data_IF_619583333293
#
_entry.id   IF_619583333293
#
_cell.length_a   1.000
_cell.length_b   1.000
_cell.length_c   1.000
_cell.angle_alpha   90.00
_cell.angle_beta   90.00
_cell.angle_gamma   90.00
#
_symmetry.space_group_name_H-M   'P 1'
#
loop_
_entity.id
_entity.type
_entity.pdbx_description
1 polymer ?
#
# COMPACT_ATOMS: atom_id res chain seq x y z
N UNK A 1 -23.42 11.73 -24.93
CA UNK A 1 -22.89 10.01 -24.14
C UNK A 1 -21.96 9.49 -25.04
N UNK A 2 -20.31 9.45 -23.79
CA UNK A 2 -19.30 9.25 -23.70
C UNK A 2 -18.98 7.78 -24.34
N UNK A 3 -18.85 6.99 -25.53
CA UNK A 3 -18.05 5.63 -25.75
C UNK A 3 -16.93 5.01 -26.18
N UNK A 4 -17.12 3.69 -25.70
CA UNK A 4 -15.58 2.88 -25.45
C UNK A 4 -14.75 3.54 -27.03
N UNK A 5 -15.05 3.98 -27.67
CA UNK A 5 -14.50 4.28 -28.90
C UNK A 5 -13.65 6.01 -28.43
N UNK A 6 -14.28 6.81 -27.83
CA UNK A 6 -13.94 8.22 -27.75
C UNK A 6 -13.11 7.78 -26.55
N UNK A 7 -12.86 7.06 -25.50
CA UNK A 7 -12.14 7.37 -24.65
C UNK A 7 -10.84 6.49 -25.28
N UNK A 8 -10.85 5.17 -26.75
CA UNK A 8 -9.46 4.52 -26.88
C UNK A 8 -8.84 5.96 -27.99
N UNK A 9 -9.91 6.53 -28.35
CA UNK A 9 -9.14 7.61 -29.68
C UNK A 9 -8.70 8.84 -28.64
N UNK A 10 -9.10 9.29 -27.43
CA UNK A 10 -8.58 9.98 -26.81
C UNK A 10 -7.19 9.55 -26.29
N UNK A 11 -7.06 8.58 -25.72
CA UNK A 11 -6.08 7.84 -25.07
C UNK A 11 -4.59 7.54 -26.06
N UNK A 12 -5.44 7.12 -27.78
CA UNK A 12 -4.18 7.50 -28.85
C UNK A 12 -3.35 8.56 -29.07
N UNK A 13 -4.41 9.50 -29.59
CA UNK A 13 -4.11 11.10 -30.05
C UNK A 13 -3.57 11.74 -28.99
N UNK A 14 -3.55 11.33 -27.91
CA UNK A 14 -2.79 12.61 -26.87
C UNK A 14 -1.45 12.09 -26.29
N UNK A 15 -0.51 13.26 -25.96
CA UNK A 15 0.71 12.86 -25.58
C UNK A 15 0.52 12.27 -23.91
N UNK A 16 2.07 11.30 -24.11
CA UNK A 16 2.10 10.30 -22.99
C UNK A 16 1.75 10.70 -21.84
N UNK A 17 0.91 10.05 -20.62
CA UNK A 17 0.78 10.99 -19.68
C UNK A 17 -0.89 11.46 -19.39
N UNK A 18 -1.47 11.21 -19.86
CA UNK A 18 -3.46 12.07 -20.42
C UNK A 18 -3.88 11.94 -19.13
N UNK A 19 -3.93 12.75 -18.56
CA UNK A 19 -4.86 13.30 -17.19
C UNK A 19 -6.29 14.02 -17.47
N UNK A 20 -5.98 14.77 -19.29
CA UNK A 20 -6.97 14.88 -20.29
C UNK A 20 -7.87 14.01 -20.63
N UNK A 21 -7.62 12.79 -20.89
CA UNK A 21 -8.32 11.55 -21.02
C UNK A 21 -9.33 11.01 -20.41
N UNK A 22 -8.92 10.94 -18.53
CA UNK A 22 -9.64 10.26 -17.95
C UNK A 22 -11.08 11.13 -17.64
N UNK A 23 -11.38 12.14 -17.88
CA UNK A 23 -12.73 12.92 -17.72
C UNK A 23 -13.98 11.90 -18.75
N UNK A 24 -13.10 11.53 -20.01
CA UNK A 24 -14.09 10.77 -20.31
C UNK A 24 -14.38 8.90 -20.02
N UNK A 25 -12.92 8.49 -19.33
CA UNK A 25 -13.37 7.41 -18.86
C UNK A 25 -14.23 7.38 -17.52
N UNK A 26 -14.31 8.88 -16.71
CA UNK A 26 -15.20 8.44 -15.71
C UNK A 26 -16.51 9.26 -16.29
N UNK A 27 -17.32 9.52 -17.03
CA UNK A 27 -18.40 10.27 -17.61
C UNK A 27 -18.94 8.49 -18.23
N UNK A 28 -17.91 7.50 -18.68
CA UNK A 28 -17.77 6.35 -19.26
C UNK A 28 -18.44 5.85 -18.21
N UNK A 29 -17.44 5.46 -17.23
CA UNK A 29 -17.97 5.17 -15.69
C UNK A 29 -19.33 4.85 -15.27
N UNK A 30 -19.84 6.38 -15.15
CA UNK A 30 -21.16 6.76 -14.77
C UNK A 30 -22.09 6.55 -15.82
N UNK A 31 -21.88 6.69 -16.92
CA UNK A 31 -22.73 6.68 -17.48
C UNK A 31 -23.40 5.00 -18.14
N UNK A 32 -22.18 4.21 -18.01
CA UNK A 32 -22.60 3.14 -18.89
C UNK A 32 -21.13 2.16 -18.24
N UNK A 33 -21.66 2.07 -16.94
CA UNK A 33 -20.68 0.94 -16.32
C UNK A 33 -20.22 -0.09 -16.80
N UNK A 34 -21.47 -0.74 -17.31
CA UNK A 34 -21.57 -2.17 -17.94
C UNK A 34 -20.41 -2.07 -19.37
N UNK A 35 -20.03 -0.74 -19.69
CA UNK A 35 -19.26 -0.64 -20.98
C UNK A 35 -17.26 -0.82 -20.27
N UNK A 36 -17.25 -1.17 -19.58
CA UNK A 36 -15.92 -0.94 -18.34
C UNK A 36 -15.18 -2.30 -18.57
N UNK A 37 -16.20 -3.41 -19.32
CA UNK A 37 -15.37 -4.76 -19.46
C UNK A 37 -14.84 -4.37 -20.83
N UNK A 38 -15.82 -3.64 -21.68
CA UNK A 38 -15.26 -3.75 -23.18
C UNK A 38 -14.09 -2.92 -23.01
N UNK A 39 -14.08 -1.75 -22.62
CA UNK A 39 -12.81 -0.74 -22.65
C UNK A 39 -11.64 -1.46 -22.53
N UNK A 40 -11.74 -2.36 -21.44
CA UNK A 40 -11.11 -3.21 -20.86
C UNK A 40 -10.04 -3.72 -21.62
N UNK A 41 -11.10 -4.53 -22.33
CA UNK A 41 -10.35 -6.05 -23.21
C UNK A 41 -9.81 -5.18 -24.59
N UNK A 42 -10.69 -4.09 -24.49
CA UNK A 42 -9.90 -3.21 -26.32
C UNK A 42 -8.65 -2.25 -25.73
N UNK A 43 -8.37 -2.35 -24.23
CA UNK A 43 -7.22 -1.55 -24.29
C UNK A 43 -5.88 -2.59 -24.68
N UNK A 44 -6.30 -3.89 -24.12
CA UNK A 44 -5.61 -5.01 -24.78
C UNK A 44 -5.11 -5.33 -26.14
N UNK A 45 -6.02 -5.39 -26.81
CA UNK A 45 -6.14 -5.16 -28.65
C UNK A 45 -5.35 -4.01 -29.05
N UNK A 46 -6.56 -2.67 -28.49
CA UNK A 46 -5.99 -1.67 -29.33
C UNK A 46 -5.38 -0.66 -28.99
N UNK A 47 -4.46 -0.70 -27.69
CA UNK A 47 -3.53 0.35 -26.88
C UNK A 47 -2.32 -0.75 -25.95
N UNK A 48 -1.72 -1.82 -26.79
CA UNK A 48 -0.73 -2.38 -25.79
C UNK A 48 0.01 -1.79 -25.01
N UNK A 49 0.32 -0.57 -25.48
CA UNK A 49 1.14 0.18 -24.92
C UNK A 49 0.41 0.92 -23.54
N UNK A 50 -0.49 0.83 -23.47
CA UNK A 50 -1.57 1.78 -22.91
C UNK A 50 -1.55 1.43 -21.21
N UNK A 51 -0.72 1.34 -20.49
CA UNK A 51 -0.66 1.17 -19.44
C UNK A 51 -1.98 2.15 -17.82
N UNK A 52 -1.66 3.09 -18.69
CA UNK A 52 -2.02 4.03 -17.71
C UNK A 52 -3.85 4.01 -18.02
N UNK A 53 -4.15 3.79 -18.97
CA UNK A 53 -5.78 3.51 -19.68
C UNK A 53 -6.10 2.46 -18.38
N UNK A 54 -5.56 1.23 -18.69
CA UNK A 54 -5.72 -0.02 -18.14
C UNK A 54 -5.85 0.18 -16.30
N UNK A 55 -4.65 0.67 -15.29
CA UNK A 55 -4.83 1.15 -14.27
C UNK A 55 -5.68 2.12 -13.76
N UNK A 56 -6.44 2.97 -14.92
CA UNK A 56 -8.12 3.48 -14.75
C UNK A 56 -8.53 2.80 -14.89
N UNK A 57 -9.23 1.52 -15.27
CA UNK A 57 -10.27 0.91 -15.69
C UNK A 57 -10.33 -0.07 -15.15
N UNK A 58 -9.18 -0.53 -14.04
CA UNK A 58 -9.07 -2.07 -13.35
C UNK A 58 -9.76 -1.89 -12.08
N UNK A 59 -9.84 -0.79 -11.26
CA UNK A 59 -10.90 -0.55 -10.05
C UNK A 59 -12.42 -0.21 -10.25
N UNK A 60 -12.92 -0.42 -11.13
CA UNK A 60 -13.93 -0.50 -11.81
C UNK A 60 -14.82 -1.48 -11.82
N UNK A 61 -13.80 -2.46 -12.05
CA UNK A 61 -14.01 -4.20 -12.67
C UNK A 61 -14.36 -4.99 -11.62
N UNK A 62 -15.63 -6.04 -11.64
CA UNK A 62 -15.56 -7.02 -10.79
C UNK A 62 -15.27 -8.32 -10.85
N UNK A 63 -15.09 -8.92 -10.02
CA UNK A 63 -14.42 -10.61 -10.23
C UNK A 63 -14.02 -10.75 -11.53
N UNK A 64 -15.07 -11.53 -11.35
CA UNK A 64 -15.53 -11.90 -12.67
C UNK A 64 -14.84 -11.54 -14.31
N UNK A 65 -15.23 -9.80 -13.88
CA UNK A 65 -14.41 -8.96 -15.34
C UNK A 65 -13.34 -8.93 -14.95
N UNK A 66 -12.67 -9.74 -13.82
CA UNK A 66 -10.82 -9.31 -13.90
C UNK A 66 -10.27 -10.61 -13.88
N UNK A 67 -10.87 -11.78 -13.95
CA UNK A 67 -10.18 -13.16 -13.81
C UNK A 67 -10.11 -13.11 -14.98
N UNK A 68 -11.64 -13.08 -16.26
CA UNK A 68 -11.60 -12.95 -17.74
C UNK A 68 -11.03 -12.43 -18.44
N UNK A 69 -10.08 -11.05 -17.58
CA UNK A 69 -9.15 -9.87 -18.09
C UNK A 69 -7.94 -10.62 -18.07
N UNK A 70 -7.51 -11.19 -17.16
CA UNK A 70 -5.86 -11.89 -16.45
C UNK A 70 -5.93 -12.73 -17.93
N UNK A 71 -7.01 -13.68 -18.58
CA UNK A 71 -6.73 -14.80 -18.90
C UNK A 71 -6.12 -14.39 -20.51
N UNK A 72 -6.80 -13.17 -21.50
CA UNK A 72 -5.66 -12.54 -22.26
C UNK A 72 -4.77 -11.52 -21.72
N UNK A 73 -4.67 -10.97 -20.79
CA UNK A 73 -3.77 -10.43 -20.51
C UNK A 73 -2.45 -11.37 -20.37
N UNK A 74 -2.44 -12.48 -19.86
CA UNK A 74 -1.64 -13.50 -19.99
C UNK A 74 -1.63 -14.25 -21.20
N UNK A 75 -2.16 -14.24 -22.04
CA UNK A 75 -2.07 -14.76 -23.45
C UNK A 75 -1.39 -13.49 -24.14
N UNK A 76 -1.82 -12.06 -24.29
CA UNK A 76 -1.04 -11.19 -24.73
C UNK A 76 0.27 -11.03 -24.00
N UNK A 77 1.00 -10.97 -22.72
CA UNK A 77 2.56 -11.08 -22.79
C UNK A 77 3.31 -12.40 -22.87
N UNK A 78 2.48 -13.69 -23.24
CA UNK A 78 3.16 -14.37 -23.88
C UNK A 78 3.42 -14.30 -25.65
N UNK A 79 2.59 -13.27 -26.34
CA UNK A 79 3.44 -12.77 -27.58
C UNK A 79 4.53 -12.07 -27.76
N UNK A 80 5.10 -12.98 -28.66
CA UNK A 80 6.76 -11.87 -28.98
C UNK A 80 6.77 -10.59 -30.05
N UNK A 81 6.98 -9.66 -29.79
CA UNK A 81 7.33 -8.44 -30.49
C UNK A 81 6.48 -7.38 -30.32
N UNK A 82 5.26 -7.49 -29.78
CA UNK A 82 4.29 -6.26 -29.51
C UNK A 82 4.81 -5.81 -27.69
N UNK A 83 4.16 -4.60 -27.54
CA UNK A 83 3.90 -3.72 -26.79
C UNK A 83 3.16 -4.56 -26.05
N UNK A 84 3.48 -4.53 -24.29
CA UNK A 84 3.01 -5.33 -22.99
C UNK A 84 2.77 -4.79 -21.82
N UNK A 85 2.77 -3.55 -21.98
CA UNK A 85 2.65 -2.11 -20.28
C UNK A 85 1.12 -2.77 -20.39
N UNK A 86 0.36 -2.69 -21.18
CA UNK A 86 -1.24 -3.00 -20.47
C UNK A 86 -1.04 -4.49 -19.86
N UNK A 87 -1.10 -5.19 -20.87
CA UNK A 87 -0.86 -6.16 -20.70
C UNK A 87 -0.33 -6.76 -19.16
N UNK A 88 1.34 -6.65 -18.55
CA UNK A 88 1.72 -6.20 -17.49
C UNK A 88 0.83 -5.47 -16.38
N UNK A 89 0.32 -4.62 -16.89
CA UNK A 89 -0.25 -3.74 -15.47
C UNK A 89 -2.02 -3.97 -15.42
N UNK A 90 -2.05 -5.28 -16.34
CA UNK A 90 -3.19 -5.66 -15.96
C UNK A 90 -3.37 -6.99 -14.75
N UNK A 91 -1.47 -7.89 -15.07
CA UNK A 91 -1.76 -8.92 -14.18
C UNK A 91 -1.11 -8.31 -12.88
N UNK A 92 -0.58 -7.32 -12.87
CA UNK A 92 0.21 -6.28 -11.53
C UNK A 92 -1.02 -6.31 -11.03
N UNK A 93 -2.40 -5.41 -11.46
CA UNK A 93 -3.71 -5.00 -10.99
C UNK A 93 -4.89 -6.21 -10.69
N UNK A 94 -4.94 -7.25 -11.04
CA UNK A 94 -5.16 -8.76 -10.98
C UNK A 94 -4.70 -9.20 -9.88
N UNK A 95 -3.61 -9.11 -9.25
CA UNK A 95 -2.93 -10.33 -8.41
C UNK A 95 -2.94 -9.34 -7.28
N UNK A 96 -3.05 -8.01 -7.28
CA UNK A 96 -3.61 -7.10 -6.09
C UNK A 96 -4.85 -7.35 -5.49
N UNK A 97 -5.84 -7.35 -6.65
CA UNK A 97 -7.40 -7.13 -6.62
C UNK A 97 -7.78 -8.24 -6.18
N UNK A 98 -7.51 -9.31 -6.62
CA UNK A 98 -7.91 -11.12 -6.34
C UNK A 98 -6.92 -11.72 -5.75
N UNK A 99 -6.73 -12.04 -5.27
CA UNK A 99 -5.45 -13.08 -4.32
C UNK A 99 -5.89 -14.58 -5.14
N UNK A 100 -5.01 -14.85 -5.71
CA UNK A 100 -4.99 -16.52 -6.56
C UNK A 100 -5.69 -16.68 -7.83
N UNK A 101 -6.08 -15.32 -8.43
CA UNK A 101 -6.75 -15.15 -9.80
C UNK A 101 -5.58 -15.63 -10.42
N UNK A 102 -3.91 -15.92 -10.39
CA UNK A 102 -3.18 -16.00 -11.35
C UNK A 102 -2.83 -17.50 -10.91
N UNK A 103 -2.94 -18.01 -9.88
CA UNK A 103 -2.59 -19.11 -9.70
C UNK A 103 -2.33 -20.37 -10.96
N UNK A 104 -3.17 -20.52 -11.87
CA UNK A 104 -3.53 -21.21 -12.80
C UNK A 104 -2.52 -20.63 -14.33
N UNK A 105 -1.92 -19.70 -13.74
CA UNK A 105 -0.98 -18.87 -15.03
C UNK A 105 0.56 -18.67 -14.40
N UNK A 106 0.62 -19.33 -13.19
CA UNK A 106 1.80 -19.08 -12.54
C UNK A 106 3.04 -19.75 -12.99
N UNK A 107 2.72 -20.69 -13.75
CA UNK A 107 3.97 -21.59 -14.65
C UNK A 107 4.47 -21.37 -15.83
N UNK A 108 3.22 -19.99 -16.57
CA UNK A 108 3.09 -19.72 -17.83
C UNK A 108 4.06 -18.26 -17.94
N UNK A 109 3.80 -17.55 -16.28
CA UNK A 109 4.25 -16.02 -16.24
C UNK A 109 5.83 -16.35 -15.37
N UNK A 110 6.21 -17.68 -14.95
CA UNK A 110 7.50 -17.90 -14.72
C UNK A 110 8.74 -18.20 -15.47
N UNK A 111 7.90 -18.38 -17.14
CA UNK A 111 9.20 -18.49 -18.00
C UNK A 111 9.22 -17.07 -18.54
N UNK A 112 8.42 -16.17 -18.16
CA UNK A 112 8.64 -15.00 -19.36
C UNK A 112 10.00 -14.01 -18.82
N UNK A 113 10.80 -13.18 -19.45
CA UNK A 113 11.93 -12.75 -19.22
C UNK A 113 11.51 -11.39 -18.87
N UNK A 114 11.96 -11.56 -17.23
CA UNK A 114 11.36 -10.39 -16.17
C UNK A 114 11.99 -9.01 -16.24
N UNK A 115 13.54 -8.64 -17.59
CA UNK A 115 14.09 -7.57 -17.83
C UNK A 115 13.03 -6.16 -18.05
N UNK A 116 11.78 -6.97 -18.64
CA UNK A 116 10.81 -5.77 -19.36
C UNK A 116 9.14 -4.98 -19.23
N UNK A 117 8.65 -6.13 -17.41
CA UNK A 117 7.70 -5.60 -17.54
C UNK A 117 6.72 -5.58 -15.90
N UNK A 118 8.10 -4.99 -15.25
CA UNK A 118 7.13 -4.61 -14.07
C UNK A 118 7.09 -2.94 -13.66
N UNK A 119 6.09 -2.99 -13.62
CA UNK A 119 5.18 -1.44 -13.05
C UNK A 119 4.73 -1.50 -12.01
N UNK A 120 4.81 -2.62 -10.98
CA UNK A 120 4.30 -2.66 -9.50
C UNK A 120 6.05 -2.35 -8.67
N UNK A 121 5.72 -1.73 -8.03
CA UNK A 121 6.88 -1.42 -7.24
C UNK A 121 7.04 -3.08 -6.17
N UNK A 122 6.13 -3.74 -6.43
CA UNK A 122 6.44 -5.20 -5.28
C UNK A 122 7.02 -6.02 -6.50
N UNK A 123 7.48 -5.86 -7.41
CA UNK A 123 8.44 -6.29 -8.48
C UNK A 123 6.75 -8.00 -9.34
N UNK A 124 7.50 -8.83 -9.80
CA UNK A 124 6.80 -9.51 -10.69
C UNK A 124 6.62 -10.81 -9.36
N UNK A 125 7.25 -11.06 -8.17
CA UNK A 125 6.83 -11.86 -7.50
C UNK A 125 5.45 -11.36 -6.43
N UNK A 126 4.79 -10.35 -6.41
CA UNK A 126 3.46 -9.70 -6.24
C UNK A 126 2.21 -10.69 -7.20
N UNK A 127 2.82 -11.27 -8.25
CA UNK A 127 2.10 -12.28 -9.11
C UNK A 127 1.70 -13.66 -8.33
N UNK A 128 2.17 -13.27 -7.29
CA UNK A 128 1.67 -15.26 -5.97
C UNK A 128 1.43 -14.74 -5.34
N UNK A 129 0.45 -13.80 -4.74
CA UNK A 129 -0.27 -13.58 -4.07
C UNK A 129 -1.44 -14.47 -3.89
N UNK A 130 -1.97 -15.14 -3.14
CA UNK A 130 -2.52 -16.29 -2.82
C UNK A 130 -2.18 -17.53 -3.85
N UNK A 131 -1.15 -17.89 -4.43
CA UNK A 131 -1.05 -19.07 -4.74
C UNK A 131 -1.44 -20.15 -5.00
N UNK A 132 -1.79 -20.94 -5.51
CA UNK A 132 -2.47 -22.09 -4.61
C UNK A 132 -1.30 -23.70 -3.97
N UNK A 133 -2.09 -24.12 -3.58
CA UNK A 133 -0.77 -25.63 -3.03
C UNK A 133 0.10 -25.93 -4.06
N UNK A 134 -0.55 -26.56 -5.10
CA UNK A 134 0.28 -26.75 -6.23
C UNK A 134 1.66 -26.27 -6.68
N UNK A 135 1.14 -24.61 -7.09
CA UNK A 135 2.36 -23.88 -7.29
C UNK A 135 2.99 -23.49 -6.03
N UNK A 136 2.77 -23.72 -4.35
CA UNK A 136 3.64 -23.65 -3.61
C UNK A 136 4.54 -24.69 -3.50
N UNK A 137 3.84 -26.04 -3.67
CA UNK A 137 5.10 -27.27 -3.78
C UNK A 137 5.91 -27.44 -4.86
N UNK A 138 5.72 -26.66 -5.97
CA UNK A 138 6.79 -26.44 -7.08
C UNK A 138 7.86 -25.31 -6.60
N UNK A 139 7.58 -24.31 -6.06
CA UNK A 139 8.68 -23.18 -5.45
C UNK A 139 9.09 -24.09 -4.80
N UNK A 140 8.73 -24.74 -3.36
CA UNK A 140 9.32 -25.91 -2.50
C UNK A 140 10.31 -26.30 -3.18
N UNK A 141 10.10 -27.47 -3.99
CA UNK A 141 10.70 -28.32 -4.96
C UNK A 141 11.69 -27.23 -5.30
N UNK A 142 11.95 -26.02 -6.01
CA UNK A 142 13.16 -25.32 -6.81
C UNK A 142 14.14 -24.52 -5.53
N UNK A 143 13.38 -24.66 -4.03
CA UNK A 143 14.44 -24.47 -3.19
C UNK A 143 15.20 -25.73 -2.75
N UNK A 144 15.18 -26.83 -3.13
CA UNK A 144 16.26 -27.68 -3.34
C UNK A 144 17.00 -28.02 -4.53
N UNK A 145 16.78 -28.13 -5.31
CA UNK A 145 17.53 -28.13 -6.88
C UNK A 145 18.08 -27.48 -7.87
N UNK A 146 17.35 -25.90 -7.50
CA UNK A 146 17.44 -24.64 -8.56
C UNK A 146 18.85 -24.24 -8.61
N UNK A 147 19.38 -23.50 -9.45
CA UNK A 147 20.36 -22.23 -8.83
C UNK A 147 20.11 -21.54 -7.96
N UNK A 148 21.25 -20.71 -7.62
CA UNK A 148 21.14 -19.74 -6.56
C UNK A 148 20.30 -18.84 -7.00
N UNK A 149 20.01 -18.28 -8.22
CA UNK A 149 19.22 -17.11 -8.85
C UNK A 149 17.68 -17.62 -8.33
N UNK A 150 17.38 -18.89 -8.85
CA UNK A 150 16.21 -19.77 -8.73
C UNK A 150 15.68 -19.73 -7.63
N UNK A 151 16.56 -20.23 -6.89
CA UNK A 151 16.12 -20.60 -5.22
C UNK A 151 15.69 -19.12 -4.54
N UNK A 152 16.51 -18.18 -4.77
CA UNK A 152 15.90 -16.59 -4.00
C UNK A 152 14.89 -16.10 -4.83
N UNK A 153 14.65 -16.27 -5.82
CA UNK A 153 13.47 -16.14 -7.04
C UNK A 153 12.38 -16.69 -6.19
N UNK A 154 12.58 -18.41 -6.17
CA UNK A 154 11.25 -19.30 -5.46
C UNK A 154 11.11 -18.63 -4.06
N UNK A 155 12.31 -18.60 -3.14
CA UNK A 155 11.68 -18.05 -2.14
C UNK A 155 11.31 -17.05 -1.34
N UNK A 156 11.21 -15.98 -2.52
CA UNK A 156 11.04 -14.45 -2.68
C UNK A 156 9.16 -14.64 -3.05
N UNK A 157 8.54 -16.10 -3.60
CA UNK A 157 7.46 -15.44 -4.52
C UNK A 157 6.75 -16.71 -3.13
N UNK A 158 7.18 -17.40 -2.44
CA UNK A 158 6.75 -17.74 -1.16
C UNK A 158 6.76 -16.95 -0.26
N UNK A 159 6.98 -15.84 0.03
CA UNK A 159 7.09 -14.77 0.77
C UNK A 159 5.28 -13.88 0.16
N UNK A 160 5.60 -13.45 -0.95
CA UNK A 160 4.30 -12.94 -1.80
C UNK A 160 3.52 -13.51 -2.22
N UNK A 161 3.27 -14.91 -1.83
CA UNK A 161 1.91 -16.10 -1.56
C UNK A 161 1.30 -15.47 -0.76
N UNK A 162 1.68 -14.72 0.46
CA UNK A 162 0.96 -14.36 1.51
C UNK A 162 -0.10 -15.03 2.19
N UNK A 163 0.21 -16.65 2.06
CA UNK A 163 -0.45 -17.62 2.27
C UNK A 163 0.58 -18.22 3.62
N UNK A 164 0.19 -18.93 4.79
CA UNK A 164 0.76 -19.50 5.94
C UNK A 164 1.52 -20.45 5.43
N UNK A 165 1.30 -21.18 4.24
CA UNK A 165 2.40 -22.93 3.62
C UNK A 165 2.91 -21.49 3.04
N UNK A 166 3.03 -21.13 2.53
CA UNK A 166 4.04 -20.24 1.66
C UNK A 166 4.99 -19.84 2.29
N UNK A 167 4.50 -19.01 3.66
CA UNK A 167 5.13 -18.48 4.91
C UNK A 167 6.27 -19.43 5.85
N UNK A 168 5.49 -20.85 5.92
CA UNK A 168 6.20 -21.72 6.95
C UNK A 168 6.97 -22.39 5.66
N UNK A 169 7.19 -22.74 4.05
CA UNK A 169 8.33 -23.26 3.41
C UNK A 169 9.02 -22.22 3.18
N UNK A 170 9.19 -20.74 3.08
CA UNK A 170 9.97 -19.82 2.65
C UNK A 170 11.04 -19.77 4.08
N UNK A 171 10.26 -19.84 5.55
CA UNK A 171 11.16 -20.00 6.78
C UNK A 171 11.81 -21.14 6.74
N UNK A 172 11.20 -22.67 6.89
CA UNK A 172 12.46 -23.63 6.93
C UNK A 172 13.52 -23.44 5.58
N UNK A 173 13.36 -23.15 4.46
CA UNK A 173 14.44 -22.63 3.69
C UNK A 173 15.04 -21.00 4.15
N UNK A 174 15.05 -20.76 4.90
CA UNK A 174 15.35 -19.03 5.25
C UNK A 174 17.33 -19.30 4.75
N UNK A 175 17.62 -20.45 4.92
CA UNK A 175 19.62 -20.25 4.55
C UNK A 175 19.49 -20.27 3.09
N UNK A 176 18.49 -19.88 2.60
CA UNK A 176 18.60 -18.95 1.07
C UNK A 176 19.28 -17.84 1.05
N UNK A 177 18.86 -17.11 2.30
CA UNK A 177 18.94 -15.93 2.45
C UNK A 177 19.64 -15.68 3.41
N UNK A 178 20.91 -16.93 3.92
CA UNK A 178 21.43 -16.41 5.49
C UNK A 178 22.58 -15.79 5.17
N UNK A 179 23.35 -15.19 3.81
CA UNK A 179 24.37 -14.42 3.64
C UNK A 179 23.46 -12.83 3.64
N UNK A 180 22.29 -12.61 3.44
CA UNK A 180 21.61 -11.64 3.48
C UNK A 180 22.56 -10.32 5.52
N UNK A 181 22.38 -9.02 4.62
CA UNK A 181 22.38 -8.11 6.03
C UNK A 181 20.96 -8.39 6.94
N UNK A 182 21.14 -9.08 8.03
CA UNK A 182 19.96 -9.40 8.59
C UNK A 182 18.75 -7.84 8.82
N UNK A 183 18.83 -6.74 8.61
CA UNK A 183 18.06 -5.86 8.18
C UNK A 183 17.13 -5.65 7.31
N UNK A 184 17.97 -6.00 6.08
CA UNK A 184 17.41 -6.37 4.95
C UNK A 184 16.51 -8.26 5.22
N UNK A 185 16.85 -9.09 5.61
CA UNK A 185 16.15 -10.11 5.92
C UNK A 185 15.34 -9.46 7.01
N UNK A 186 15.02 -9.02 7.97
CA UNK A 186 13.76 -8.67 8.23
C UNK A 186 12.64 -7.68 7.57
N UNK A 187 12.90 -7.16 6.21
CA UNK A 187 12.49 -6.13 5.30
C UNK A 187 11.61 -7.06 4.43
N UNK A 188 12.59 -8.21 3.73
CA UNK A 188 11.67 -8.71 3.07
C UNK A 188 9.98 -9.82 4.20
N UNK A 189 10.42 -10.46 5.16
CA UNK A 189 9.25 -10.79 6.30
C UNK A 189 8.16 -9.02 6.61
N UNK A 190 8.33 -8.68 6.87
CA UNK A 190 7.76 -7.21 7.24
C UNK A 190 7.20 -6.99 5.86
N UNK A 191 7.30 -6.85 4.84
CA UNK A 191 6.80 -6.40 3.55
C UNK A 191 5.77 -6.69 3.48
N UNK A 192 5.60 -8.46 3.55
CA UNK A 192 4.39 -9.34 3.62
C UNK A 192 3.33 -9.62 4.42
N UNK A 193 4.04 -8.77 5.78
CA UNK A 193 2.89 -8.51 6.51
C UNK A 193 3.30 -9.58 7.73
N UNK A 194 4.55 -9.77 7.89
CA UNK A 194 4.88 -11.03 8.76
C UNK A 194 6.11 -10.47 9.76
N UNK A 195 5.89 -10.59 11.19
CA UNK A 195 6.94 -10.61 11.99
C UNK A 195 8.09 -12.12 12.03
N UNK A 196 9.28 -11.74 11.40
CA UNK A 196 10.10 -13.04 11.65
C UNK A 196 11.04 -12.83 12.55
N UNK A 197 11.04 -11.77 13.10
CA UNK A 197 12.26 -11.08 14.38
C UNK A 197 12.83 -12.32 14.96
N UNK A 198 13.85 -12.45 15.24
CA UNK A 198 14.39 -14.06 16.05
C UNK A 198 13.63 -12.65 17.58
N UNK A 199 12.70 -13.50 18.64
CA UNK A 199 12.52 -13.40 19.96
C UNK A 199 13.96 -12.93 20.53
N UNK A 200 14.00 -11.58 20.93
CA UNK A 200 14.65 -10.63 21.93
C UNK A 200 14.26 -11.89 23.38
N UNK A 201 15.18 -12.49 23.51
CA UNK A 201 15.37 -13.28 24.64
C UNK A 201 14.88 -14.37 24.91
N UNK A 202 15.02 -15.69 24.55
CA UNK A 202 14.65 -17.38 24.36
C UNK A 202 13.53 -17.71 25.09
N UNK A 203 12.43 -16.65 25.18
CA UNK A 203 10.84 -17.36 25.62
C UNK A 203 10.04 -17.83 23.71
N UNK A 204 9.52 -18.68 23.97
CA UNK A 204 8.30 -18.83 22.89
C UNK A 204 7.20 -17.89 22.66
N UNK A 205 7.48 -17.23 21.60
CA UNK A 205 6.45 -16.34 21.82
C UNK A 205 4.98 -16.42 20.96
N UNK A 206 4.10 -16.51 22.04
CA UNK A 206 3.17 -17.30 22.67
C UNK A 206 1.42 -16.46 22.48
N UNK A 207 2.10 -15.86 21.13
CA UNK A 207 0.53 -15.63 20.39
C UNK A 207 0.69 -15.39 18.53
N UNK A 208 0.40 -17.04 18.69
CA UNK A 208 0.51 -17.67 16.65
C UNK A 208 -1.11 -16.92 16.64
N UNK A 209 -1.63 -16.09 15.88
CA UNK A 209 -3.11 -15.83 15.61
C UNK A 209 -3.22 -16.90 14.55
N UNK A 210 -3.79 -18.31 14.80
CA UNK A 210 -4.72 -18.88 13.92
C UNK A 210 -4.39 -19.81 13.20
N UNK A 211 -2.83 -19.77 12.49
CA UNK A 211 -1.84 -20.71 11.81
C UNK A 211 -1.13 -21.36 12.68
N UNK A 212 -1.53 -22.89 12.47
CA UNK A 212 -1.08 -23.80 13.62
C UNK A 212 0.30 -24.19 12.47
N UNK A 213 1.58 -23.63 13.00
CA UNK A 213 2.50 -23.60 12.41
C UNK A 213 3.31 -25.02 12.61
N UNK A 214 3.43 -26.10 11.73
CA UNK A 214 3.39 -27.28 12.09
C UNK A 214 5.01 -27.26 12.68
N UNK A 215 6.07 -26.30 12.19
CA UNK A 215 7.41 -25.88 12.61
C UNK A 215 7.50 -25.21 13.62
N UNK A 216 6.60 -24.94 14.16
CA UNK A 216 6.74 -24.20 15.89
C UNK A 216 7.71 -22.98 15.70
N UNK A 217 7.72 -22.09 14.22
CA UNK A 217 8.35 -21.18 13.87
C UNK A 217 7.73 -20.28 14.27
N UNK A 218 8.98 -18.72 14.92
CA UNK A 218 8.33 -17.99 15.11
C UNK A 218 7.33 -16.46 14.69
N UNK A 219 6.42 -17.23 13.50
CA UNK A 219 6.09 -16.31 12.44
C UNK A 219 4.76 -15.44 13.46
N UNK A 220 4.32 -14.21 13.39
CA UNK A 220 3.75 -13.59 13.19
C UNK A 220 3.24 -12.68 12.29
N UNK A 221 1.71 -12.80 12.03
CA UNK A 221 1.05 -11.56 11.08
C UNK A 221 0.84 -10.54 11.47
N UNK A 222 1.55 -9.50 10.97
CA UNK A 222 1.61 -8.45 11.70
C UNK A 222 0.29 -7.34 11.20
N UNK A 223 -0.55 -8.02 10.28
CA UNK A 223 -1.24 -7.43 9.49
C UNK A 223 -2.72 -7.98 9.20
N UNK A 224 -3.32 -7.17 10.06
CA UNK A 224 -5.16 -7.34 10.22
C UNK A 224 -5.58 -6.18 10.40
N UNK A 225 -5.59 -5.19 10.24
CA UNK A 225 -5.78 -3.73 10.36
C UNK A 225 -6.88 -3.46 9.54
N UNK A 226 -8.49 -3.25 9.62
CA UNK A 226 -8.88 -2.61 8.49
C UNK A 226 -8.38 -1.86 7.56
N UNK A 227 -8.48 -1.24 6.66
CA UNK A 227 -7.93 0.24 5.81
C UNK A 227 -9.18 0.90 5.99
N UNK A 228 -9.19 2.06 6.72
CA UNK A 228 -10.04 3.25 6.55
C UNK A 228 -9.81 4.69 5.69
N UNK A 229 -10.12 4.59 4.48
CA UNK A 229 -9.59 6.04 3.57
C UNK A 229 -10.35 6.85 4.36
N UNK A 230 -9.08 7.83 4.35
CA UNK A 230 -9.50 9.70 4.45
C UNK A 230 -10.49 9.90 3.52
N UNK A 231 -11.35 10.22 4.05
CA UNK A 231 -12.72 11.39 3.29
C UNK A 231 -12.46 12.72 3.59
N UNK A 232 -11.24 13.19 2.92
CA UNK A 232 -10.66 14.96 3.19
C UNK A 232 -11.88 15.93 2.49
N UNK A 233 -12.46 16.56 2.99
CA UNK A 233 -12.92 17.87 2.71
C UNK A 233 -11.93 18.44 1.56
N UNK A 234 -13.26 18.42 0.26
CA UNK A 234 -11.93 19.22 -0.74
C UNK A 234 -11.60 20.39 -0.91
N UNK A 235 -12.41 21.75 -0.40
CA UNK A 235 -11.74 22.63 0.53
C UNK A 235 -10.70 22.47 1.54
N UNK A 236 -10.16 20.83 2.12
CA UNK A 236 -9.11 21.25 2.89
C UNK A 236 -8.19 20.64 1.98
N UNK A 237 -8.23 20.00 0.74
CA UNK A 237 -6.95 19.85 -0.03
C UNK A 237 -6.32 20.75 -1.04
N UNK A 238 -4.88 21.13 -1.11
CA UNK A 238 -4.11 22.36 -2.11
C UNK A 238 -4.32 22.04 -3.17
N UNK A 239 -4.18 21.24 -3.74
CA UNK A 239 -4.37 20.73 -4.78
C UNK A 239 -5.61 19.97 -4.78
N UNK A 240 -6.77 20.53 -5.34
CA UNK A 240 -8.51 19.55 -5.53
C UNK A 240 -7.67 18.51 -6.75
N UNK A 241 -7.63 17.42 -5.85
CA UNK A 241 -8.13 16.46 -7.31
C UNK A 241 -8.60 16.86 -8.25
N UNK A 242 -8.69 16.44 -9.74
CA UNK A 242 -9.52 16.72 -10.73
C UNK A 242 -10.88 16.58 -10.53
N UNK A 243 -11.72 17.39 -10.66
CA UNK A 243 -13.16 16.97 -9.27
C UNK A 243 -13.54 15.90 -9.80
N UNK A 244 -13.43 15.09 -10.86
CA UNK A 244 -13.63 12.99 -11.35
C UNK A 244 -12.55 12.46 -10.55
N UNK A 245 -11.62 12.86 -9.57
CA UNK A 245 -11.42 12.14 -8.56
C UNK A 245 -11.81 11.74 -7.81
N UNK A 246 -12.16 12.82 -6.91
CA UNK A 246 -13.15 12.33 -5.65
C UNK A 246 -14.23 12.44 -5.96
N UNK A 247 -14.69 12.31 -7.19
CA UNK A 247 -16.29 12.17 -7.09
C UNK A 247 -16.36 10.19 -7.85
N UNK A 248 -15.48 10.11 -8.72
CA UNK A 248 -15.41 8.66 -9.59
C UNK A 248 -14.74 7.70 -8.64
N UNK A 249 -13.67 7.76 -8.43
CA UNK A 249 -12.62 6.48 -8.24
C UNK A 249 -13.09 6.00 -7.10
N UNK A 250 -13.11 4.54 -6.14
CA UNK A 250 -13.83 4.21 -5.39
C UNK A 250 -12.97 4.13 -3.86
N UNK A 251 -11.87 4.85 -3.87
CA UNK A 251 -11.10 5.08 -2.71
C UNK A 251 -11.72 6.68 -2.13
N UNK A 252 -12.13 7.20 -2.99
CA UNK A 252 -12.19 8.76 -2.72
C UNK A 252 -13.72 9.14 -2.65
N UNK A 253 -14.91 8.61 -3.48
CA UNK A 253 -15.82 8.54 -3.73
C UNK A 253 -16.95 7.62 -2.97
N UNK A 254 -16.65 6.59 -1.92
CA UNK A 254 -16.91 5.89 -1.28
C UNK A 254 -18.55 5.63 -1.10
N UNK A 255 -19.88 5.00 -2.67
CA UNK A 255 -21.13 4.77 -2.15
C UNK A 255 -21.31 4.25 -0.38
N UNK A 256 -21.56 4.88 0.40
CA UNK A 256 -21.84 4.71 1.51
C UNK A 256 -22.07 3.11 1.93
N UNK A 257 -20.39 3.33 1.84
CA UNK A 257 -20.26 2.22 3.49
C UNK A 257 -20.58 2.21 4.80
N UNK A 258 -21.72 1.33 4.73
CA UNK A 258 -22.58 1.13 6.11
C UNK A 258 -22.38 2.15 7.21
N UNK A 259 -22.59 2.70 8.42
CA UNK A 259 -22.73 3.74 9.27
C UNK A 259 -22.00 2.92 10.49
N UNK A 260 -20.28 2.72 10.15
CA UNK A 260 -19.58 2.82 11.38
C UNK A 260 -19.07 4.16 11.78
N UNK A 261 -19.89 4.48 12.80
CA UNK A 261 -19.64 5.91 13.35
C UNK A 261 -18.27 5.96 13.96
N UNK A 262 -17.24 6.40 13.07
CA UNK A 262 -16.01 6.31 13.32
C UNK A 262 -15.81 7.63 14.20
N UNK A 263 -15.05 7.29 15.15
CA UNK A 263 -14.96 8.62 16.21
C UNK A 263 -13.86 9.67 15.26
N UNK A 264 -14.11 11.10 15.97
CA UNK A 264 -14.04 12.26 15.14
C UNK A 264 -12.16 12.16 14.85
N UNK A 265 -12.22 12.19 13.36
CA UNK A 265 -10.56 12.50 12.84
C UNK A 265 -10.49 13.32 12.06
N UNK A 266 -9.27 14.53 12.67
CA UNK A 266 -9.07 15.70 12.33
C UNK A 266 -7.65 15.54 11.49
N UNK A 267 -7.58 15.66 10.71
CA UNK A 267 -6.28 15.97 9.56
C UNK A 267 -6.05 17.88 9.90
N UNK A 268 -4.72 17.84 9.67
CA UNK A 268 -3.94 19.17 9.44
C UNK A 268 -3.93 19.88 11.06
N UNK A 269 -3.79 21.22 11.11
CA UNK A 269 -3.62 22.23 12.30
C UNK A 269 -2.67 22.11 12.92
N UNK A 270 -2.32 22.60 14.22
CA UNK A 270 -1.55 22.57 15.21
C UNK A 270 -1.67 21.11 16.41
N UNK A 271 -0.95 20.45 16.52
CA UNK A 271 -1.05 19.45 18.03
C UNK A 271 -0.95 20.21 18.89
N UNK A 272 -1.23 19.61 20.03
CA UNK A 272 -1.33 20.14 21.53
C UNK A 272 0.40 20.19 22.02
N UNK A 273 1.37 19.73 20.96
CA UNK A 273 2.26 19.26 21.51
C UNK A 273 3.59 20.28 20.79
N UNK A 274 5.00 20.57 21.69
CA UNK A 274 5.58 21.54 20.98
C UNK A 274 6.86 20.90 20.72
N UNK A 275 7.76 21.35 19.69
CA UNK A 275 9.34 20.51 19.29
C UNK A 275 10.05 20.77 20.38
N UNK A 276 10.92 20.26 21.46
CA UNK A 276 11.70 20.43 22.16
C UNK A 276 12.98 21.42 21.65
N UNK A 277 13.58 21.56 20.55
CA UNK A 277 14.56 21.64 19.92
C UNK A 277 14.08 23.59 19.84
N UNK A 278 12.84 23.97 20.12
CA UNK A 278 12.44 24.93 19.72
C UNK A 278 12.30 25.39 18.43
N UNK A 279 11.53 24.90 17.39
CA UNK A 279 10.94 25.36 16.20
C UNK A 279 9.52 25.46 16.07
N UNK A 280 9.36 25.50 17.55
CA UNK A 280 7.53 25.53 17.60
C UNK A 280 6.65 24.60 18.17
N UNK A 281 5.43 25.44 17.89
CA UNK A 281 4.25 23.70 18.00
C UNK A 281 4.62 22.38 16.75
N UNK A 282 4.14 21.22 17.50
CA UNK A 282 3.82 20.36 16.20
C UNK A 282 2.98 20.14 15.39
N UNK A 283 3.22 20.14 13.87
CA UNK A 283 2.31 20.36 12.92
C UNK A 283 1.14 19.03 13.26
N UNK A 284 -0.42 19.12 12.99
CA UNK A 284 -0.93 17.78 13.34
C UNK A 284 -0.78 17.17 12.32
N UNK A 285 -0.50 15.42 12.06
CA UNK A 285 -0.61 15.29 10.84
C UNK A 285 -2.29 14.58 11.27
N UNK A 286 -2.49 13.61 11.77
CA UNK A 286 -3.89 13.39 12.19
C UNK A 286 -4.44 13.45 13.86
N UNK A 287 -5.64 13.31 14.28
CA UNK A 287 -6.25 13.34 15.50
C UNK A 287 -6.99 12.56 15.02
N UNK A 288 -7.19 11.66 16.32
CA UNK A 288 -8.05 10.10 15.97
C UNK A 288 -8.87 10.26 17.43
N UNK A 289 -9.90 10.23 17.40
CA UNK A 289 -11.27 10.75 18.76
C UNK A 289 -12.28 9.45 18.73
N UNK A 290 -12.33 8.47 18.95
CA UNK A 290 -11.03 7.36 19.21
C UNK A 290 -10.58 7.16 18.20
N UNK A 291 -9.50 6.40 18.08
CA UNK A 291 -9.26 5.83 16.63
C UNK A 291 -10.32 4.60 16.34
N UNK A 292 -9.87 4.37 14.51
CA UNK A 292 -10.19 3.61 14.43
C UNK A 292 -10.68 1.89 14.79
N UNK A 293 -11.54 1.35 14.59
CA UNK A 293 -11.46 -0.51 15.16
C UNK A 293 -10.24 -0.99 14.44
N UNK A 294 -9.62 -2.19 15.15
CA UNK A 294 -8.94 -3.01 14.57
C UNK A 294 -7.33 -2.40 13.85
N UNK A 295 -7.84 -1.02 14.24
CA UNK A 295 -5.89 -0.32 13.53
C UNK A 295 -5.30 -0.74 15.27
N UNK A 296 -3.64 -0.08 14.18
CA UNK A 296 -2.60 -0.58 15.35
C UNK A 296 -3.13 0.42 17.25
N UNK A 297 -3.78 1.19 16.89
CA UNK A 297 -3.70 1.91 18.14
C UNK A 297 -4.97 2.08 18.59
N UNK A 298 -5.90 0.95 18.43
CA UNK A 298 -7.50 0.35 18.78
C UNK A 298 -7.16 0.02 20.44
N UNK A 299 -8.12 0.59 20.98
CA UNK A 299 -8.44 0.55 22.16
C UNK A 299 -8.22 2.10 23.05
N UNK A 300 -7.47 2.90 22.21
CA UNK A 300 -7.29 4.33 23.03
C UNK A 300 -7.92 5.07 22.56
N UNK A 301 -8.67 5.76 23.78
CA UNK A 301 -9.41 6.88 23.69
C UNK A 301 -9.45 8.46 23.23
N UNK A 302 -8.05 9.03 22.08
CA UNK A 302 -7.64 9.98 22.08
C UNK A 302 -5.90 9.71 21.61
N UNK A 303 -5.59 10.01 20.11
CA UNK A 303 -4.17 9.86 19.61
C UNK A 303 -4.07 11.20 18.82
N UNK A 304 -2.96 12.12 19.34
CA UNK A 304 -2.69 13.41 18.53
C UNK A 304 -1.31 13.29 17.67
N UNK A 305 -1.11 12.98 16.71
CA UNK A 305 -0.17 12.40 15.49
C UNK A 305 0.10 14.35 15.45
N UNK A 306 1.18 14.63 16.27
CA UNK A 306 2.48 15.63 15.66
C UNK A 306 3.34 15.58 14.96
N UNK A 307 3.99 16.19 14.18
CA UNK A 307 5.25 15.99 13.84
C UNK A 307 5.95 17.59 13.41
N UNK A 308 7.10 17.59 13.34
CA UNK A 308 7.69 18.73 13.78
C UNK A 308 8.82 18.63 12.12
N UNK A 309 8.99 19.86 11.06
CA UNK A 309 9.50 19.58 10.07
C UNK A 309 10.63 19.60 9.69
N UNK A 310 11.01 20.27 11.20
CA UNK A 310 12.41 21.03 11.36
C UNK A 310 13.28 20.08 12.13
N UNK A 311 12.91 18.58 12.15
CA UNK A 311 13.26 17.67 12.77
C UNK A 311 13.53 16.21 11.99
N UNK A 312 15.00 15.49 12.14
CA UNK A 312 15.21 14.55 11.11
C UNK A 312 14.31 13.57 11.61
N UNK A 313 14.25 12.10 10.54
CA UNK A 313 13.33 11.55 10.52
C UNK A 313 14.26 10.33 10.02
N UNK A 314 13.70 9.60 11.24
CA UNK A 314 12.51 9.12 11.62
C UNK A 314 12.83 9.81 12.93
N UNK A 315 11.10 10.72 13.28
CA UNK A 315 10.92 11.15 14.54
C UNK A 315 10.12 10.42 15.25
N UNK A 316 10.55 10.30 16.45
CA UNK A 316 9.36 9.37 17.51
C UNK A 316 9.29 10.15 18.31
N UNK A 317 7.64 10.10 18.55
CA UNK A 317 7.03 10.72 19.86
C UNK A 317 6.60 9.54 21.01
N UNK A 318 6.90 10.07 22.06
CA UNK A 318 6.02 8.90 23.22
C UNK A 318 4.22 10.33 23.28
N UNK A 319 3.48 9.31 23.71
CA UNK A 319 2.54 9.80 23.86
C UNK A 319 1.63 9.67 25.23
N UNK A 320 1.20 10.71 26.11
CA UNK A 320 0.78 10.65 27.18
C UNK A 320 -0.63 9.85 27.65
N UNK A 321 -1.16 9.96 28.89
CA UNK A 321 -2.26 9.71 28.81
C UNK A 321 -3.58 9.96 28.18
N UNK A 322 -3.82 11.41 27.76
CA UNK A 322 -4.55 11.54 26.81
C UNK A 322 -3.90 11.76 25.55
N UNK A 323 -3.09 11.44 25.36
CA UNK A 323 -2.70 10.73 23.76
C UNK A 323 -1.84 12.09 23.41
N UNK A 324 -1.43 13.29 23.84
CA UNK A 324 -0.93 14.40 23.76
C UNK A 324 0.56 13.81 23.13
N UNK A 325 1.36 14.48 21.54
CA UNK A 325 2.67 13.94 21.48
C UNK A 325 3.74 14.52 22.49
N UNK A 326 5.26 13.99 22.48
CA UNK A 326 5.84 14.87 22.91
C UNK A 326 6.95 13.75 22.59
N UNK A 327 8.39 14.77 21.85
CA UNK A 327 9.15 14.21 21.07
C UNK A 327 10.06 13.16 22.27
N UNK A 328 10.31 12.28 21.48
CA UNK A 328 11.59 11.19 22.60
C UNK A 328 12.59 11.78 21.25
N UNK A 329 13.87 11.87 22.48
CA UNK A 329 15.25 12.02 21.45
C UNK A 329 15.23 13.47 21.08
N UNK A 330 16.98 13.84 20.96
CA UNK A 330 17.61 15.15 20.16
C UNK A 330 17.18 14.53 18.87
N UNK A 331 17.14 15.79 17.96
CA UNK A 331 17.73 15.64 16.60
C UNK A 331 17.33 16.81 15.92
N UNK A 332 18.58 17.44 15.34
CA UNK A 332 18.37 18.88 15.04
C UNK A 332 18.83 18.27 13.53
N UNK A 333 18.31 18.64 12.67
CA UNK A 333 17.94 18.91 11.42
C UNK A 333 19.01 20.21 10.92
N UNK A 334 20.04 20.22 9.96
CA UNK A 334 20.59 21.41 10.29
C UNK A 334 19.48 22.57 8.81
N UNK A 335 18.67 21.31 8.21
CA UNK A 335 17.88 21.81 6.72
C UNK A 335 16.51 22.78 7.83
N UNK A 336 16.67 23.98 7.80
CA UNK A 336 15.79 25.06 8.18
C UNK A 336 14.99 25.29 7.36
N UNK A 337 13.68 25.05 6.85
CA UNK A 337 12.74 25.42 5.72
C UNK A 337 12.82 26.40 5.85
N UNK A 338 12.66 27.49 4.62
CA UNK A 338 12.28 28.96 4.26
C UNK A 338 11.29 29.55 5.10
N UNK A 339 10.16 28.66 5.03
CA UNK A 339 9.11 28.73 5.75
C UNK A 339 8.12 27.31 6.15
N UNK A 340 8.20 27.57 7.70
CA UNK A 340 7.14 26.34 8.00
C UNK A 340 5.91 26.84 7.31
N UNK A 341 5.00 27.58 6.82
CA UNK A 341 3.30 27.67 6.91
C UNK A 341 3.70 26.76 4.98
N UNK A 342 4.72 26.11 4.53
CA UNK A 342 4.34 25.97 3.36
C UNK A 342 4.22 24.69 3.65
N UNK A 343 4.13 24.17 4.73
CA UNK A 343 3.93 22.89 5.06
C UNK A 343 2.81 22.28 5.58
N UNK A 344 1.89 23.34 6.10
CA UNK A 344 0.49 23.93 6.80
C UNK A 344 -0.75 22.77 6.48
N UNK A 345 -0.76 21.94 6.63
CA UNK A 345 -2.11 21.29 6.49
C UNK A 345 -3.26 21.87 6.77
N UNK A 346 -4.12 22.33 6.19
CA UNK A 346 -5.27 22.95 6.55
C UNK A 346 -6.25 22.04 7.78
N UNK A 347 -6.62 22.43 8.87
CA UNK A 347 -7.68 22.00 9.95
C UNK A 347 -8.71 21.06 9.15
N UNK A 348 -9.21 20.09 9.15
CA UNK A 348 -10.21 19.63 8.65
C UNK A 348 -11.00 18.36 9.37
N UNK A 349 -12.40 18.32 9.58
CA UNK A 349 -12.93 17.03 10.00
C UNK A 349 -12.94 16.07 9.28
N UNK A 350 -12.23 14.88 9.06
CA UNK A 350 -12.16 14.22 8.03
C UNK A 350 -12.93 12.84 8.40
N UNK A 351 -13.66 11.67 7.16
CA UNK A 351 -14.22 10.73 7.83
C UNK A 351 -13.48 9.90 7.28
N UNK A 352 -13.62 9.08 8.16
CA UNK A 352 -12.37 7.45 7.55
C UNK A 352 -14.00 7.04 7.38
N UNK A 353 -13.65 5.76 6.05
CA UNK A 353 -14.35 5.19 5.73
C UNK A 353 -13.94 3.40 5.29
N UNK A 354 -14.30 2.86 5.67
CA UNK A 354 -13.97 0.90 5.51
C UNK A 354 -14.35 1.26 3.98
N UNK A 355 -13.35 0.44 2.85
CA UNK A 355 -14.23 -0.11 1.86
C UNK A 355 -14.59 -1.29 2.18
N UNK A 356 -15.78 -1.96 1.82
CA UNK A 356 -16.27 -3.25 1.62
C UNK A 356 -15.24 -3.95 1.00
N UNK A 357 -15.02 -3.99 -0.22
CA UNK A 357 -13.84 -5.14 -0.65
C UNK A 357 -12.52 -4.88 -0.19
N UNK A 358 -12.35 -6.22 -0.15
CA UNK A 358 -10.94 -6.33 0.64
C UNK A 358 -9.52 -6.03 -0.43
N UNK A 359 -9.57 -5.79 -1.15
CA UNK A 359 -8.88 -5.54 -2.43
C UNK A 359 -8.09 -4.01 -2.01
N UNK A 360 -8.82 -3.39 -1.42
CA UNK A 360 -8.22 -1.35 -0.84
C UNK A 360 -7.82 -1.89 0.40
N UNK A 361 -7.41 -3.01 1.28
CA UNK A 361 -6.53 -3.29 2.21
C UNK A 361 -5.24 -2.62 1.44
N UNK A 362 -4.92 -3.29 0.49
CA UNK A 362 -3.31 -2.60 0.07
C UNK A 362 -3.73 -2.08 -1.27
N UNK A 363 -2.66 -1.50 -1.60
CA UNK A 363 -2.06 -0.65 -2.91
C UNK A 363 -0.77 -0.40 -3.05
N UNK A 364 -0.80 -1.07 -4.14
CA UNK A 364 1.24 -0.12 -4.67
C UNK A 364 1.31 0.89 -5.05
N UNK A 365 2.28 1.56 -5.09
CA UNK A 365 2.80 3.33 -5.47
C UNK A 365 2.58 3.41 -6.97
N UNK A 366 3.27 2.86 -7.41
CA UNK A 366 3.25 2.39 -8.66
C UNK A 366 1.83 2.60 -9.98
N UNK A 367 0.84 1.42 -9.36
CA UNK A 367 -0.50 1.77 -9.74
C UNK A 367 -1.44 2.67 -9.10
N UNK A 368 -1.22 3.28 -8.09
CA UNK A 368 -2.30 4.04 -7.07
C UNK A 368 -1.94 5.52 -7.67
N UNK A 369 -0.30 5.64 -7.52
CA UNK A 369 -0.02 6.90 -7.51
C UNK A 369 -0.67 8.14 -8.44
N UNK A 370 -1.00 9.14 -8.15
CA UNK A 370 -2.03 10.05 -8.82
C UNK A 370 -4.03 9.69 -8.95
N UNK A 371 -4.28 8.58 -8.56
CA UNK A 371 -5.24 7.90 -9.17
C UNK A 371 -5.97 7.50 -7.91
N UNK A 372 -5.23 6.56 -7.00
CA UNK A 372 -6.20 6.18 -5.97
C UNK A 372 -6.20 7.29 -4.49
N UNK A 373 -7.05 7.05 -3.35
CA UNK A 373 -6.92 8.24 -2.80
C UNK A 373 -5.59 6.97 -1.16
N UNK A 374 -4.75 7.89 -1.40
CA UNK A 374 -3.29 6.92 -0.15
C UNK A 374 -3.36 7.75 0.58
N UNK A 375 -4.47 8.40 1.70
CA UNK A 375 -4.77 8.83 2.72
C UNK A 375 -5.46 7.87 3.70
N UNK A 376 -4.82 7.30 4.33
CA UNK A 376 -5.70 6.32 5.38
C UNK A 376 -4.99 5.75 6.55
N UNK A 377 -6.31 5.19 7.02
CA UNK A 377 -5.77 4.66 8.89
C UNK A 377 -5.81 2.85 8.61
N UNK A 378 -4.68 2.22 8.97
CA UNK A 378 -4.53 1.11 9.17
C UNK A 378 -4.68 0.52 7.34
N UNK A 379 -4.82 -0.59 7.01
CA UNK A 379 -4.27 -1.60 6.20
C UNK A 379 -3.10 -1.94 5.78
N UNK A 380 -2.57 -1.88 4.64
CA UNK A 380 -0.57 -2.04 4.33
C UNK A 380 -0.19 -0.78 3.93
N UNK A 381 0.95 -0.62 4.49
CA UNK A 381 1.41 0.59 4.18
C UNK A 381 2.06 0.53 2.26
N UNK A 382 1.11 1.89 1.96
CA UNK A 382 1.90 2.32 0.19
C UNK A 382 3.19 2.47 0.23
N UNK A 383 4.48 2.15 0.21
CA UNK A 383 5.74 1.92 0.02
C UNK A 383 5.87 2.67 -1.33
N UNK A 384 6.44 3.68 -1.41
CA UNK A 384 7.08 4.43 -2.59
C UNK A 384 8.58 3.87 -2.73
N UNK A 385 9.49 3.77 -1.82
CA UNK A 385 10.88 3.08 -1.74
C UNK A 385 10.39 2.01 -0.93
N UNK A 386 12.20 1.19 -0.41
CA UNK A 386 11.71 -0.18 0.17
C UNK A 386 10.78 0.19 1.54
N UNK A 387 10.34 -1.02 2.37
CA UNK A 387 9.68 -0.92 3.59
C UNK A 387 10.39 -0.51 4.19
N UNK A 388 10.05 0.43 5.29
CA UNK A 388 11.18 0.60 6.73
C UNK A 388 10.25 0.60 7.58
N UNK A 389 10.33 -0.39 9.03
CA UNK A 389 9.95 -0.29 10.19
C UNK A 389 10.62 -0.54 11.00
N UNK A 390 10.82 0.99 11.69
CA UNK A 390 12.10 1.37 12.28
C UNK A 390 11.47 0.84 14.08
N UNK A 391 12.39 0.42 14.68
CA UNK A 391 12.34 -0.33 15.80
C UNK A 391 11.71 0.91 17.16
N UNK A 392 10.98 0.45 17.73
CA UNK A 392 10.63 1.42 19.06
C UNK A 392 11.55 1.74 20.05
N UNK A 393 12.06 2.75 20.25
CA UNK A 393 13.09 3.30 21.04
C UNK A 393 13.21 3.00 22.65
N UNK A 394 11.97 2.40 22.86
CA UNK A 394 11.29 1.78 24.25
C UNK A 394 11.24 0.79 24.25
N UNK A 395 11.07 -0.29 23.52
CA UNK A 395 11.37 -1.63 23.45
C UNK A 395 12.12 -2.67 22.37
N UNK A 396 12.70 -1.90 21.40
CA UNK A 396 13.55 -2.24 20.17
C UNK A 396 12.30 -3.08 19.48
N UNK A 397 11.13 -3.38 19.51
CA UNK A 397 10.46 -3.85 18.76
C UNK A 397 9.78 -2.82 17.89
N UNK A 398 9.91 -3.70 16.13
CA UNK A 398 9.67 -3.29 15.02
C UNK A 398 8.26 -2.11 15.25
N UNK A 399 7.94 -1.60 14.78
CA UNK A 399 6.48 -0.77 15.03
C UNK A 399 5.95 -0.94 13.88
N UNK A 400 4.36 -1.30 14.10
CA UNK A 400 3.14 -1.27 13.53
C UNK A 400 2.47 -0.29 12.19
N UNK A 401 2.39 -0.39 11.43
CA UNK A 401 2.08 0.65 10.39
C UNK A 401 0.51 0.94 10.87
N UNK A 402 -0.03 2.64 11.50
CA UNK A 402 -1.17 3.07 11.74
C UNK A 402 -1.34 3.72 10.67
N UNK A 403 -1.01 4.68 9.93
CA UNK A 403 -1.75 5.39 9.27
C UNK A 403 -0.43 5.90 8.29
N UNK A 404 -1.22 6.50 6.83
CA UNK A 404 -0.56 7.59 5.83
C UNK A 404 -1.49 8.11 5.50
N UNK A 405 -0.20 9.21 4.88
CA UNK A 405 -1.08 10.59 4.45
C UNK A 405 -0.05 10.75 2.82
N UNK A 406 -0.58 11.07 2.01
CA UNK A 406 -0.32 11.74 0.90
C UNK A 406 -0.22 13.45 0.45
N UNK A 407 0.98 13.79 0.66
CA UNK A 407 1.09 14.61 0.49
C UNK A 407 0.85 15.89 -0.55
N UNK A 408 0.86 14.63 -2.00
CA UNK A 408 0.46 15.17 -3.21
C UNK A 408 -1.13 16.07 -2.93
N UNK A 409 -1.92 16.14 -2.36
CA UNK A 409 -2.71 16.75 -1.88
C UNK A 409 -3.38 17.59 -0.50
N UNK A 410 -2.27 17.44 0.17
CA UNK A 410 -2.32 18.24 1.15
C UNK A 410 -1.46 19.30 1.45
N UNK A 411 -0.90 19.41 0.37
CA UNK A 411 0.40 20.58 0.58
C UNK A 411 1.02 21.20 -0.59
N UNK A 412 0.52 20.71 -1.85
CA UNK A 412 1.25 20.88 -2.99
C UNK A 412 3.04 20.09 -2.86
N UNK A 413 2.90 19.25 -2.31
CA UNK A 413 4.38 18.55 -2.31
C UNK A 413 4.09 17.09 -2.77
N UNK A 414 5.47 16.53 -2.82
CA UNK A 414 5.09 15.18 -3.44
C UNK A 414 5.58 14.34 -2.10
N UNK A 415 4.96 12.91 -2.17
CA UNK A 415 5.76 11.96 -1.24
C UNK A 415 5.15 11.33 -0.43
N UNK A 416 4.84 10.40 0.70
CA UNK A 416 3.96 9.91 1.39
C UNK A 416 4.45 9.86 2.86
N UNK A 417 3.69 10.61 3.93
CA UNK A 417 4.32 10.70 4.96
C UNK A 417 3.46 8.51 6.01
N UNK A 418 4.44 8.31 6.39
CA UNK A 418 3.95 7.17 7.30
C UNK A 418 3.98 7.34 8.87
N UNK A 419 2.67 6.42 9.21
CA UNK A 419 2.68 6.69 10.69
C UNK A 419 2.66 5.67 11.53
N UNK A 420 4.00 4.87 12.16
CA UNK A 420 3.93 3.93 12.96
C UNK A 420 3.79 4.00 14.62
N UNK A 421 2.89 3.24 14.95
CA UNK A 421 2.47 2.79 16.20
C UNK A 421 2.85 1.49 17.08
N UNK A 422 3.53 2.34 18.56
CA UNK A 422 4.31 0.82 19.20
C UNK A 422 3.10 1.03 20.41
N UNK A 423 2.07 0.23 20.40
CA UNK A 423 0.96 0.31 21.04
C UNK A 423 1.25 -0.04 22.92
N UNK A 424 2.33 -0.68 23.47
CA UNK A 424 2.69 -1.40 24.92
C UNK A 424 3.34 0.27 24.90
N UNK A 425 4.28 0.41 24.25
CA UNK A 425 5.30 2.01 24.94
C UNK A 425 4.47 3.20 24.87
N UNK A 426 3.55 2.88 23.98
CA UNK A 426 2.45 4.65 23.48
C UNK A 426 3.81 5.62 22.57
N UNK A 427 4.02 5.02 21.98
CA UNK A 427 5.08 6.03 20.75
C UNK A 427 4.67 5.92 19.49
N UNK A 428 4.59 6.91 18.38
CA UNK A 428 4.61 7.36 17.49
C UNK A 428 5.98 7.27 16.32
N UNK A 429 6.07 6.32 15.05
CA UNK A 429 7.09 6.99 14.63
C UNK A 429 6.93 7.34 13.59
N UNK A 430 7.49 8.92 12.91
CA UNK A 430 7.08 9.31 11.70
C UNK A 430 7.73 9.31 10.40
N UNK A 431 7.98 8.48 9.66
CA UNK A 431 8.82 8.33 8.23
C UNK A 431 8.24 9.29 6.64
N UNK A 432 9.42 9.76 6.17
CA UNK A 432 8.56 9.98 4.98
C UNK A 432 9.44 9.73 4.08
N UNK A 433 8.53 8.98 2.91
CA UNK A 433 9.30 8.63 1.53
C UNK A 433 9.08 9.79 0.10
N UNK A 434 9.74 9.99 -0.88
CA UNK A 434 9.53 10.40 -1.89
C UNK A 434 9.98 9.87 -3.67
N UNK A 435 9.85 9.93 -4.38
CA UNK A 435 10.18 9.87 -5.42
C UNK A 435 11.75 10.52 -5.72
#
# INVERSE_FOLDING_TARGET
>A
MTSVGDVIEAFRSGPPGYWEAYPLLFRLAEERPGELPVLARRVLEDLPAGSELTRGVLPWLDVDDLLALADQAVAALARPGRPRDAAAAVVDGVSLQVPGALSRHLPALSELDEGAYFYSSLGSEAWWNGADLAELNRLAGLLTVGAEDERFRAWSCLLQSRTAQGWAVAWEHRDVVADMDPAMWEIFWWSVGVDASPAAGGGPATSAVGTGDPSGAPLRSLVTAPAYHLRIPPEALVSRPQPWRARWHPTWGLPGGGDLKPGRVVTGGLSEGECPDGHGPLRRLLLLEPPPPGCAADGRARLDLGYCFGCEIPAFYGHDADGRPHRLGQGTNDWQPSSFDAYDVRPAITVPVMHPLPRWQRQDWSLAHDRENLNRIGGEPTWIQDPDYPACPSCATPMPFLAQLDWSHLIDGEGITYILWCQPCAVSAILYQST
#
